data_IF_566280158698
#
_entry.id   IF_566280158698
#
_cell.length_a   1.000
_cell.length_b   1.000
_cell.length_c   1.000
_cell.angle_alpha   90.00
_cell.angle_beta   90.00
_cell.angle_gamma   90.00
#
_symmetry.space_group_name_H-M   'P 1'
#
loop_
_entity.id
_entity.type
_entity.pdbx_description
1 polymer ?
#
# COMPACT_ATOMS: atom_id res chain seq x y z
N UNK A 1 -31.70 25.82 1.33
CA UNK A 1 -31.71 24.52 1.37
C UNK A 1 -31.61 24.19 -0.28
N UNK A 2 -30.54 23.67 -0.43
CA UNK A 2 -30.09 22.49 0.32
C UNK A 2 -28.71 22.54 -0.40
N UNK A 3 -27.40 21.81 0.34
CA UNK A 3 -25.73 21.89 0.11
C UNK A 3 -25.92 20.89 -1.10
N UNK A 4 -25.79 20.41 -2.25
CA UNK A 4 -25.14 19.29 -3.48
C UNK A 4 -23.74 19.89 -3.63
N UNK A 5 -22.67 19.48 -3.05
CA UNK A 5 -21.69 19.07 -3.38
C UNK A 5 -20.81 17.93 -3.47
N UNK A 6 -20.65 16.98 -4.21
CA UNK A 6 -19.85 15.52 -3.50
C UNK A 6 -19.65 15.26 -5.21
N UNK A 7 -19.06 16.21 -6.43
CA UNK A 7 -18.47 15.46 -7.23
C UNK A 7 -17.02 15.75 -6.58
N UNK A 8 -16.54 14.12 -6.21
CA UNK A 8 -15.18 13.37 -6.22
C UNK A 8 -15.50 12.27 -6.65
N UNK A 9 -14.70 11.94 -7.78
CA UNK A 9 -14.46 10.70 -8.33
C UNK A 9 -13.69 10.32 -7.95
N UNK A 10 -13.83 8.55 -7.54
CA UNK A 10 -12.04 8.09 -6.72
C UNK A 10 -11.17 7.87 -7.20
N UNK A 11 -10.32 9.32 -7.52
CA UNK A 11 -8.92 9.44 -7.29
C UNK A 11 -8.65 8.38 -6.10
N UNK A 12 -7.55 6.93 -6.48
CA UNK A 12 -7.52 6.53 -5.54
C UNK A 12 -6.40 7.13 -5.01
N UNK A 13 -6.57 8.29 -3.86
CA UNK A 13 -5.49 8.51 -3.15
C UNK A 13 -4.62 7.91 -2.72
N UNK A 14 -3.12 8.01 -3.07
CA UNK A 14 -1.74 6.84 -2.95
C UNK A 14 -1.52 7.17 -1.28
N UNK A 15 -2.81 6.30 -0.88
CA UNK A 15 -2.87 5.79 0.82
C UNK A 15 -1.66 5.19 1.02
N UNK A 16 -0.43 5.76 1.40
CA UNK A 16 0.72 5.52 2.05
C UNK A 16 0.80 5.02 3.28
N UNK A 17 0.49 3.33 3.27
CA UNK A 17 0.53 2.56 5.02
C UNK A 17 1.73 2.26 5.45
N UNK A 18 1.36 1.64 6.66
CA UNK A 18 2.66 0.57 7.20
C UNK A 18 2.18 -0.64 6.79
N UNK A 19 3.89 -1.49 7.32
CA UNK A 19 3.88 -2.68 6.96
C UNK A 19 2.96 -3.67 7.78
N UNK A 20 2.53 -3.01 8.63
CA UNK A 20 1.43 -3.75 9.59
C UNK A 20 0.13 -3.91 8.73
N UNK A 21 -0.63 -2.97 8.32
CA UNK A 21 -1.74 -2.67 7.80
C UNK A 21 -1.86 -3.59 6.20
N UNK A 22 -0.56 -3.40 5.54
CA UNK A 22 -0.74 -4.94 4.41
C UNK A 22 -0.93 -5.98 5.29
N UNK A 23 0.14 -6.44 6.11
CA UNK A 23 0.43 -7.67 6.75
C UNK A 23 -1.21 -8.10 7.33
N UNK A 24 -1.85 -7.50 7.76
CA UNK A 24 -3.04 -7.68 8.05
C UNK A 24 -4.18 -8.08 6.64
N UNK A 25 -3.90 -7.29 5.55
CA UNK A 25 -4.60 -7.23 4.82
C UNK A 25 -4.20 -8.84 3.83
N UNK A 26 -3.26 -9.37 3.86
CA UNK A 26 -2.92 -10.23 3.19
C UNK A 26 -2.55 -11.70 4.18
N UNK A 27 -3.48 -11.35 5.25
CA UNK A 27 -3.33 -12.39 6.44
C UNK A 27 -1.74 -12.83 6.69
N UNK A 28 -0.72 -12.24 6.51
CA UNK A 28 1.09 -12.48 6.58
C UNK A 28 1.31 -11.60 7.67
N UNK A 29 2.87 -12.40 8.21
CA UNK A 29 3.74 -11.11 8.99
C UNK A 29 4.07 -10.01 8.65
N UNK A 30 4.21 -8.53 9.50
CA UNK A 30 5.07 -7.46 8.79
C UNK A 30 6.57 -7.89 8.82
N UNK A 31 6.94 -8.58 9.15
CA UNK A 31 8.26 -9.32 8.63
C UNK A 31 8.37 -10.10 7.34
N UNK A 32 7.30 -10.63 7.05
CA UNK A 32 7.19 -11.18 5.45
C UNK A 32 7.54 -9.75 4.46
N UNK A 33 5.76 -8.98 5.21
CA UNK A 33 5.92 -7.84 4.13
C UNK A 33 7.71 -6.84 3.77
N UNK A 34 8.04 -6.76 5.07
CA UNK A 34 9.27 -6.00 4.92
C UNK A 34 10.27 -6.65 3.80
N UNK A 35 10.18 -8.21 4.64
CA UNK A 35 11.42 -9.37 3.72
C UNK A 35 11.22 -8.69 1.94
N UNK A 36 9.53 -8.92 1.62
CA UNK A 36 8.98 -8.70 0.40
C UNK A 36 9.55 -7.30 -0.26
N UNK A 37 9.70 -6.19 0.46
CA UNK A 37 10.21 -5.16 0.34
C UNK A 37 11.65 -5.20 0.10
N UNK A 38 12.47 -5.63 0.94
CA UNK A 38 13.71 -5.85 0.76
C UNK A 38 14.17 -6.46 -0.29
N UNK A 39 13.21 -7.32 -0.90
CA UNK A 39 13.79 -8.32 -1.81
C UNK A 39 13.27 -7.90 -3.16
N UNK A 40 12.65 -6.77 -3.21
CA UNK A 40 12.23 -6.28 -4.37
C UNK A 40 10.73 -6.65 -5.05
N UNK A 41 9.90 -7.61 -4.46
CA UNK A 41 8.66 -8.04 -5.24
C UNK A 41 7.64 -6.94 -4.83
N UNK A 42 7.67 -6.29 -3.41
CA UNK A 42 6.16 -5.05 -3.34
C UNK A 42 7.50 -3.70 -3.32
N UNK A 43 6.51 -2.96 -3.75
CA UNK A 43 7.30 -1.33 -3.79
C UNK A 43 6.70 -0.97 -2.39
N UNK A 44 8.15 -0.01 -2.19
CA UNK A 44 8.60 -0.04 -0.87
C UNK A 44 9.11 2.11 -0.82
N UNK A 45 8.83 2.64 -0.54
CA UNK A 45 8.87 4.36 0.06
C UNK A 45 9.66 4.11 1.56
N UNK A 46 10.76 4.60 1.55
CA UNK A 46 11.43 5.37 2.72
C UNK A 46 10.77 6.76 3.15
N UNK A 47 10.46 7.04 4.28
CA UNK A 47 10.44 8.20 4.67
C UNK A 47 11.23 8.68 6.15
N UNK A 48 12.26 8.77 5.50
CA UNK A 48 13.63 9.14 6.47
C UNK A 48 14.37 8.32 6.76
N UNK A 49 14.99 8.26 7.78
CA UNK A 49 16.05 7.21 8.23
C UNK A 49 15.46 5.71 8.57
N UNK A 50 14.48 5.46 8.98
CA UNK A 50 13.79 4.16 9.39
C UNK A 50 12.50 3.94 9.37
N UNK A 51 11.68 4.87 8.64
CA UNK A 51 10.37 4.17 8.16
C UNK A 51 9.87 4.08 6.89
N UNK A 52 9.54 2.99 7.28
CA UNK A 52 9.27 2.39 5.46
C UNK A 52 7.22 2.50 5.65
N UNK A 53 7.11 3.07 4.34
CA UNK A 53 5.82 2.99 3.80
C UNK A 53 5.39 2.35 2.29
N UNK A 54 4.25 1.73 2.51
CA UNK A 54 3.27 1.16 1.32
C UNK A 54 2.77 2.15 0.52
N UNK A 55 2.75 1.88 -0.79
CA UNK A 55 1.31 2.44 -1.13
C UNK A 55 0.52 1.27 -1.87
N UNK A 56 -0.73 0.96 -1.14
CA UNK A 56 -1.49 0.24 -0.99
C UNK A 56 -1.88 -0.29 -3.03
N UNK A 57 -1.76 0.46 -3.51
CA UNK A 57 -2.20 0.12 -4.66
C UNK A 57 -1.43 -0.30 -5.52
N UNK A 58 0.05 -0.36 -5.40
CA UNK A 58 1.25 -0.61 -5.80
C UNK A 58 1.28 -1.90 -5.62
N UNK A 59 1.24 -2.10 -4.05
CA UNK A 59 1.14 -3.63 -3.52
C UNK A 59 0.64 -4.54 -3.83
N UNK A 60 -1.00 -4.32 -4.25
CA UNK A 60 -1.80 -4.96 -4.88
C UNK A 60 -1.75 -5.06 -6.49
N UNK A 61 -1.05 -4.21 -6.87
CA UNK A 61 -0.50 -4.45 -8.39
C UNK A 61 0.17 -5.49 -8.82
N UNK A 62 1.43 -5.35 -7.58
CA UNK A 62 3.09 -6.19 -7.33
C UNK A 62 2.06 -7.63 -7.41
N UNK A 63 1.32 -7.90 -6.07
CA UNK A 63 1.16 -9.27 -5.59
C UNK A 63 0.04 -9.96 -6.65
N UNK A 64 -1.32 -9.19 -6.99
CA UNK A 64 -2.18 -9.73 -7.74
C UNK A 64 -1.37 -9.71 -9.46
N UNK A 65 -0.53 -8.84 -9.93
CA UNK A 65 -0.28 -8.76 -11.26
C UNK A 65 1.04 -9.77 -11.48
N UNK A 66 1.56 -10.15 -10.56
CA UNK A 66 3.07 -10.99 -10.02
C UNK A 66 2.59 -12.82 -10.40
N UNK A 67 1.06 -12.94 -11.24
CA UNK A 67 0.88 -14.00 -12.04
C UNK A 67 0.98 -13.63 -13.27
N UNK A 68 2.45 -13.95 -14.28
CA UNK A 68 2.10 -13.47 -15.98
C UNK A 68 3.44 -14.61 -15.66
#
# INVERSE_FOLDING_TARGET
MQKANINTTGEPSEIFVSAEVIAKRYSVTSRAVLLWAAQGIIPSIRIGNKTVRFNVIAVSAALEGGAA
#
